data_IF_480988718804
#
_entry.id   IF_480988718804
#
_cell.length_a   1.000
_cell.length_b   1.000
_cell.length_c   1.000
_cell.angle_alpha   90.00
_cell.angle_beta   90.00
_cell.angle_gamma   90.00
#
_symmetry.space_group_name_H-M   'P 1'
#
loop_
_entity.id
_entity.type
_entity.pdbx_description
1 polymer ?
#
# COMPACT_ATOMS: atom_id res chain seq x y z
N UNK A 1 45.48 9.68 2.52
CA UNK A 1 44.74 9.94 4.14
C UNK A 1 43.65 8.71 3.60
N UNK A 2 44.05 8.45 5.20
CA UNK A 2 43.12 7.12 5.94
C UNK A 2 41.41 7.33 5.47
N UNK A 3 41.02 7.06 4.79
CA UNK A 3 39.79 6.92 5.15
C UNK A 3 38.98 6.41 6.69
N UNK A 4 38.69 7.40 7.62
CA UNK A 4 38.34 7.22 8.95
C UNK A 4 36.75 6.66 8.52
N UNK A 5 36.71 5.18 8.92
CA UNK A 5 35.53 3.91 8.97
C UNK A 5 34.95 4.52 10.32
N UNK A 6 33.70 5.16 10.07
CA UNK A 6 32.41 5.44 10.73
C UNK A 6 32.49 4.18 11.43
N UNK A 7 32.97 4.16 12.39
CA UNK A 7 31.92 3.49 13.53
C UNK A 7 30.40 3.13 13.56
N UNK A 8 29.71 2.46 13.08
CA UNK A 8 28.60 2.68 12.15
C UNK A 8 27.50 2.09 13.83
N UNK A 9 28.27 2.45 14.87
CA UNK A 9 27.13 1.82 15.83
C UNK A 9 25.97 2.77 16.52
N UNK A 10 26.01 3.82 16.13
CA UNK A 10 24.80 4.74 16.29
C UNK A 10 24.25 5.09 15.10
N UNK A 11 22.69 4.33 14.42
CA UNK A 11 22.03 4.63 13.78
C UNK A 11 21.69 6.51 13.91
N UNK A 12 21.64 7.02 12.57
CA UNK A 12 21.31 8.39 12.84
C UNK A 12 19.62 8.91 12.73
N UNK A 13 18.82 7.41 12.83
CA UNK A 13 17.39 7.12 12.70
C UNK A 13 17.27 6.39 13.87
N UNK A 14 17.85 6.21 15.04
CA UNK A 14 17.12 5.28 16.03
C UNK A 14 16.46 6.01 17.05
N UNK A 15 15.16 5.76 16.71
CA UNK A 15 14.34 6.32 17.67
C UNK A 15 14.05 5.64 19.48
N UNK A 16 13.65 6.45 20.03
CA UNK A 16 13.23 6.34 21.39
C UNK A 16 11.82 5.83 21.38
N UNK A 17 11.45 4.48 21.74
CA UNK A 17 10.22 4.14 22.00
C UNK A 17 9.46 4.62 23.70
N UNK A 18 8.51 5.66 23.09
CA UNK A 18 8.15 6.40 24.46
C UNK A 18 6.58 5.64 24.77
N UNK A 19 6.12 5.14 23.68
CA UNK A 19 4.42 4.40 23.61
C UNK A 19 4.63 2.89 23.95
N UNK A 20 5.92 2.68 24.60
CA UNK A 20 5.58 0.82 23.79
C UNK A 20 6.64 0.55 22.51
N UNK A 21 6.58 -0.67 22.60
CA UNK A 21 7.63 -1.78 21.41
C UNK A 21 6.49 -1.75 20.71
N UNK A 22 6.95 -2.06 19.04
CA UNK A 22 6.49 -2.56 17.80
C UNK A 22 5.51 -3.89 18.49
N UNK A 23 3.92 -3.92 17.89
CA UNK A 23 3.41 -5.10 18.65
C UNK A 23 4.18 -6.45 17.94
N UNK A 24 4.20 -7.33 18.53
CA UNK A 24 4.91 -8.35 17.71
C UNK A 24 6.25 -8.42 18.66
N UNK A 25 6.36 -7.62 19.58
CA UNK A 25 7.56 -8.03 20.51
C UNK A 25 6.92 -7.23 22.01
N UNK A 26 7.08 -8.26 23.19
CA UNK A 26 6.79 -8.63 24.49
C UNK A 26 8.01 -8.06 25.37
N UNK A 27 9.14 -7.32 24.84
CA UNK A 27 10.19 -6.82 25.71
C UNK A 27 11.12 -6.22 24.91
N UNK A 28 11.86 -5.30 25.56
CA UNK A 28 13.01 -4.68 24.90
C UNK A 28 14.15 -5.52 24.67
N UNK A 29 14.46 -6.87 25.62
CA UNK A 29 15.29 -7.70 25.78
C UNK A 29 14.63 -8.75 24.34
N UNK A 30 13.46 -9.04 24.02
CA UNK A 30 13.02 -9.67 23.04
C UNK A 30 13.45 -8.70 21.60
N UNK A 31 13.17 -7.57 22.07
CA UNK A 31 13.25 -7.11 20.49
C UNK A 31 14.71 -6.99 19.90
N UNK A 32 15.69 -6.50 21.30
CA UNK A 32 17.30 -6.57 20.83
C UNK A 32 18.01 -7.69 21.31
N UNK A 33 17.66 -8.48 21.84
CA UNK A 33 18.78 -9.67 22.54
C UNK A 33 18.24 -10.99 21.81
N UNK A 34 16.86 -11.00 21.68
CA UNK A 34 16.18 -12.17 21.25
C UNK A 34 14.73 -12.17 20.34
N UNK A 35 15.16 -11.99 19.06
CA UNK A 35 14.20 -11.58 18.20
C UNK A 35 13.00 -12.70 17.89
N UNK A 36 12.33 -12.63 17.92
CA UNK A 36 11.50 -14.02 17.03
C UNK A 36 11.69 -13.91 15.51
N UNK A 37 12.33 -14.58 14.94
CA UNK A 37 12.77 -14.92 13.72
C UNK A 37 11.44 -15.45 13.08
N UNK A 38 11.73 -15.50 11.07
CA UNK A 38 10.42 -15.90 10.59
C UNK A 38 10.16 -17.59 10.65
N UNK A 39 8.98 -17.70 10.81
CA UNK A 39 8.77 -19.38 11.67
C UNK A 39 8.53 -19.66 9.42
N UNK A 40 9.46 -20.94 9.50
CA UNK A 40 9.39 -21.65 8.19
C UNK A 40 7.73 -21.85 7.61
N UNK A 41 7.87 -22.39 6.05
CA UNK A 41 6.54 -22.43 5.93
C UNK A 41 5.96 -24.00 6.38
N UNK A 42 4.82 -24.36 6.96
CA UNK A 42 4.44 -25.52 7.52
C UNK A 42 4.42 -26.41 6.59
N UNK A 43 4.38 -27.97 6.37
CA UNK A 43 4.51 -28.56 5.16
C UNK A 43 2.74 -28.57 4.86
N UNK A 44 2.42 -28.73 3.26
CA UNK A 44 0.84 -29.02 3.45
C UNK A 44 0.66 -30.24 3.71
N UNK A 45 -0.78 -29.98 4.33
CA UNK A 45 -1.78 -30.70 4.24
C UNK A 45 -2.55 -31.98 3.88
N UNK A 46 -2.34 -31.13 2.44
CA UNK A 46 -2.88 -31.96 0.83
C UNK A 46 -2.76 -31.02 0.22
N UNK A 47 -2.47 -31.61 -1.35
CA UNK A 47 -2.16 -30.66 -2.42
C UNK A 47 -3.33 -29.48 -2.42
N UNK A 48 -3.31 -28.24 -2.83
CA UNK A 48 -3.90 -26.95 -2.55
C UNK A 48 -4.96 -27.06 -3.76
N UNK A 49 -6.17 -26.57 -3.52
CA UNK A 49 -7.13 -26.49 -4.02
C UNK A 49 -7.13 -25.50 -5.21
N UNK A 50 -7.30 -25.62 -6.64
CA UNK A 50 -6.97 -24.55 -7.70
C UNK A 50 -7.84 -24.21 -7.32
N UNK A 51 -8.06 -22.65 -8.58
CA UNK A 51 -9.96 -21.81 -8.25
C UNK A 51 -10.67 -23.01 -9.30
N UNK A 52 -11.73 -22.81 -8.90
CA UNK A 52 -13.05 -23.26 -9.47
C UNK A 52 -12.81 -23.17 -11.10
N UNK A 53 -13.37 -23.86 -12.43
CA UNK A 53 -13.88 -23.57 -13.41
C UNK A 53 -14.00 -21.84 -13.74
N UNK A 54 -13.89 -21.60 -14.70
CA UNK A 54 -14.68 -19.99 -14.76
C UNK A 54 -16.23 -19.97 -14.80
N UNK A 55 -16.76 -20.75 -15.27
CA UNK A 55 -18.42 -21.00 -15.18
C UNK A 55 -18.90 -22.16 -14.01
N UNK A 56 -18.02 -22.41 -13.59
CA UNK A 56 -18.41 -22.22 -11.98
C UNK A 56 -18.46 -21.61 -10.88
N UNK A 57 -17.56 -20.16 -11.08
CA UNK A 57 -17.28 -18.54 -10.13
C UNK A 57 -18.85 -17.84 -10.64
N UNK A 58 -19.68 -18.23 -10.28
CA UNK A 58 -20.69 -17.09 -10.28
C UNK A 58 -21.32 -17.08 -8.35
N UNK A 59 -21.72 -15.60 -8.10
CA UNK A 59 -22.50 -15.30 -7.06
C UNK A 59 -21.43 -15.02 -5.95
N UNK A 60 -21.15 -15.67 -4.68
CA UNK A 60 -20.45 -15.20 -3.59
C UNK A 60 -19.68 -16.38 -3.93
N UNK A 61 -18.78 -16.77 -4.64
CA UNK A 61 -17.72 -18.12 -4.70
C UNK A 61 -16.62 -17.85 -4.11
N UNK A 62 -16.14 -16.59 -4.14
CA UNK A 62 -15.10 -16.35 -3.31
C UNK A 62 -14.88 -16.81 -2.06
N UNK A 63 -15.90 -16.18 -1.04
CA UNK A 63 -15.88 -16.51 0.32
C UNK A 63 -16.05 -18.12 0.54
N UNK A 64 -16.67 -18.79 -0.25
CA UNK A 64 -17.51 -20.50 -0.29
C UNK A 64 -15.78 -21.01 -0.51
N UNK A 65 -15.09 -20.06 -1.72
CA UNK A 65 -13.46 -21.11 -1.89
C UNK A 65 -12.62 -20.87 -0.79
N UNK A 66 -12.76 -19.68 -0.26
CA UNK A 66 -12.07 -19.30 0.88
C UNK A 66 -11.93 -20.50 2.30
N UNK A 67 -13.44 -20.75 2.62
CA UNK A 67 -13.63 -21.90 3.78
C UNK A 67 -13.61 -23.21 3.34
N UNK A 68 -12.84 -23.24 2.37
CA UNK A 68 -12.14 -24.81 1.92
C UNK A 68 -10.86 -24.92 2.31
N UNK A 69 -10.26 -23.77 2.19
CA UNK A 69 -8.62 -23.47 2.27
C UNK A 69 -8.21 -23.32 4.04
N UNK A 70 -7.41 -24.41 3.86
CA UNK A 70 -6.64 -23.93 5.52
C UNK A 70 -5.63 -23.40 5.59
N UNK A 71 -5.90 -21.49 6.22
CA UNK A 71 -5.15 -20.31 6.33
C UNK A 71 -3.78 -21.26 7.13
N UNK A 72 -3.70 -22.26 7.78
CA UNK A 72 -2.13 -22.60 8.42
C UNK A 72 -1.15 -22.59 6.98
N UNK A 73 -1.76 -23.54 6.25
CA UNK A 73 -0.71 -24.47 5.36
C UNK A 73 -0.84 -23.70 3.85
N UNK A 74 -2.49 -23.35 3.40
CA UNK A 74 -2.98 -22.65 2.44
C UNK A 74 -2.77 -21.11 2.35
N UNK A 75 -2.36 -20.51 3.04
CA UNK A 75 -2.10 -18.94 2.98
C UNK A 75 -1.70 -18.46 1.72
N UNK A 76 -0.92 -18.47 0.70
CA UNK A 76 -0.33 -18.41 -0.06
C UNK A 76 -1.29 -18.53 -1.13
N UNK A 77 -1.74 -19.71 -1.43
CA UNK A 77 -3.82 -19.82 -2.17
C UNK A 77 -4.44 -18.85 -1.58
N UNK A 78 -4.70 -18.45 -0.68
CA UNK A 78 -6.02 -17.51 0.04
C UNK A 78 -5.51 -16.02 0.05
N UNK A 79 -4.14 -15.46 -0.11
CA UNK A 79 -3.92 -14.47 -0.03
C UNK A 79 -3.34 -14.25 -1.72
N UNK A 80 -2.86 -14.77 -2.74
CA UNK A 80 -3.14 -14.78 -4.44
C UNK A 80 -4.78 -14.82 -4.66
N UNK A 81 -6.01 -15.33 -4.50
CA UNK A 81 -7.20 -15.35 -4.51
C UNK A 81 -7.68 -14.25 -3.82
N UNK A 82 -7.15 -13.78 -2.73
CA UNK A 82 -7.99 -12.01 -2.10
C UNK A 82 -7.43 -11.29 -3.00
N UNK A 83 -5.85 -10.77 -3.24
CA UNK A 83 -5.10 -10.04 -4.30
C UNK A 83 -5.83 -9.97 -5.51
N UNK A 84 -6.15 -11.17 -6.23
CA UNK A 84 -6.13 -11.66 -7.87
C UNK A 84 -7.66 -11.17 -8.14
N UNK A 85 -8.27 -11.27 -7.16
CA UNK A 85 -10.12 -11.13 -7.85
C UNK A 85 -10.18 -10.05 -6.35
N UNK A 86 -10.06 -9.63 -5.15
CA UNK A 86 -10.70 -8.57 -4.39
C UNK A 86 -10.13 -6.94 -5.25
N UNK A 87 -8.70 -6.84 -5.35
CA UNK A 87 -8.67 -5.72 -6.14
C UNK A 87 -8.95 -4.87 -7.25
N UNK A 88 -8.91 -3.61 -7.02
CA UNK A 88 -9.40 -2.97 -8.44
C UNK A 88 -7.69 -1.97 -8.86
N UNK A 89 -7.27 -1.32 -9.98
CA UNK A 89 -5.89 -1.05 -9.56
C UNK A 89 -6.54 0.56 -9.43
N UNK A 90 -7.58 1.03 -9.07
CA UNK A 90 -8.09 2.11 -8.55
C UNK A 90 -7.77 2.31 -7.21
N UNK A 91 -8.46 1.05 -6.45
CA UNK A 91 -8.24 0.74 -4.99
C UNK A 91 -6.78 0.21 -4.53
N UNK A 92 -5.95 0.31 -5.71
CA UNK A 92 -4.86 -0.17 -5.51
C UNK A 92 -3.47 0.89 -5.14
N UNK A 93 -3.95 1.57 -6.47
CA UNK A 93 -3.00 2.97 -6.30
C UNK A 93 -3.86 4.17 -4.87
N UNK A 94 -4.56 3.60 -4.72
CA UNK A 94 -5.26 4.72 -3.31
C UNK A 94 -4.51 3.74 -2.29
N UNK A 95 -4.71 2.34 -2.13
CA UNK A 95 -3.61 2.09 -1.21
C UNK A 95 -2.16 2.62 -0.93
N UNK A 96 -1.24 2.18 -2.18
CA UNK A 96 -0.08 2.59 -3.02
C UNK A 96 -0.07 3.91 -2.28
N UNK A 97 -0.58 4.78 -2.87
CA UNK A 97 -0.49 6.90 -2.26
C UNK A 97 -0.53 6.86 -0.91
N UNK A 98 -1.60 5.56 -0.05
CA UNK A 98 -1.84 5.75 1.50
C UNK A 98 -0.61 5.46 2.15
N UNK A 99 -0.44 3.82 1.63
CA UNK A 99 0.67 3.25 2.38
C UNK A 99 2.02 4.40 2.18
N UNK A 100 2.49 4.77 1.63
CA UNK A 100 4.13 5.15 1.19
C UNK A 100 3.50 6.72 2.38
N UNK A 101 2.58 7.58 2.36
CA UNK A 101 2.73 8.23 2.92
C UNK A 101 2.39 7.88 4.36
N UNK A 102 1.71 6.89 5.01
CA UNK A 102 2.39 6.31 6.30
C UNK A 102 3.86 6.06 6.11
N UNK A 103 4.62 5.34 5.85
CA UNK A 103 5.43 4.82 5.74
C UNK A 103 6.98 6.06 5.92
N UNK A 104 6.67 7.08 5.38
CA UNK A 104 7.54 7.72 5.14
C UNK A 104 7.50 8.89 6.32
N UNK A 105 6.65 8.40 6.94
CA UNK A 105 6.69 9.27 8.49
C UNK A 105 7.73 9.16 9.69
N UNK A 106 8.84 8.23 9.40
CA UNK A 106 9.85 7.66 10.38
C UNK A 106 10.82 8.68 9.06
N UNK A 107 11.96 8.85 10.29
CA UNK A 107 13.36 9.80 10.10
C UNK A 107 13.63 8.90 8.49
N UNK A 108 13.67 7.67 8.66
CA UNK A 108 14.33 7.10 7.80
C UNK A 108 13.71 6.35 6.70
N UNK A 109 12.18 6.36 7.01
CA UNK A 109 11.76 6.62 5.48
C UNK A 109 11.50 7.69 4.91
N UNK A 110 11.38 8.66 5.51
CA UNK A 110 11.07 9.76 4.48
C UNK A 110 12.78 10.03 3.77
N UNK A 111 13.87 10.02 4.52
CA UNK A 111 15.07 10.00 4.07
C UNK A 111 15.10 8.71 2.50
N UNK A 112 14.76 7.80 2.64
CA UNK A 112 15.24 6.44 1.72
C UNK A 112 14.29 6.74 0.77
N UNK A 113 13.14 7.21 0.82
CA UNK A 113 11.79 7.48 -0.04
C UNK A 113 12.12 8.90 -0.87
N UNK A 114 12.53 9.79 -0.73
CA UNK A 114 12.60 10.80 -0.94
C UNK A 114 13.40 11.33 -2.03
N UNK A 115 12.82 12.27 -3.03
CA UNK A 115 14.06 11.74 -4.45
C UNK A 115 13.90 11.04 -5.74
N UNK A 116 14.75 11.28 -6.47
CA UNK A 116 14.82 9.62 -7.22
C UNK A 116 13.09 9.67 -8.07
N UNK A 117 12.65 8.58 -8.24
CA UNK A 117 11.72 8.17 -9.10
C UNK A 117 10.28 8.74 -8.73
N UNK A 118 10.04 9.00 -7.08
CA UNK A 118 8.83 9.29 -7.02
C UNK A 118 8.33 11.03 -7.11
N UNK A 119 9.68 11.64 -6.93
CA UNK A 119 9.22 13.06 -8.05
C UNK A 119 9.45 12.93 -9.07
N UNK A 120 10.56 12.52 -9.64
CA UNK A 120 10.69 12.35 -11.16
C UNK A 120 9.58 11.93 -11.98
N UNK A 121 9.30 10.41 -11.72
CA UNK A 121 9.09 9.69 -12.27
C UNK A 121 7.89 8.45 -11.62
N UNK A 122 6.82 9.62 -10.95
CA UNK A 122 5.86 8.70 -10.43
C UNK A 122 5.44 7.20 -10.85
N UNK A 123 4.95 7.68 -11.73
CA UNK A 123 3.59 6.28 -12.47
C UNK A 123 4.55 4.85 -12.84
N UNK A 124 6.31 5.67 -13.29
CA UNK A 124 6.93 4.29 -13.50
C UNK A 124 7.01 3.26 -12.00
N UNK A 125 7.60 4.56 -10.99
CA UNK A 125 7.69 4.24 -9.23
C UNK A 125 6.23 3.18 -9.31
N UNK A 126 5.37 3.76 -9.30
CA UNK A 126 4.14 2.97 -8.65
C UNK A 126 3.87 1.35 -9.62
N UNK A 127 3.86 1.56 -10.98
CA UNK A 127 3.89 0.28 -11.70
C UNK A 127 4.57 -0.60 -11.95
N UNK A 128 5.94 -0.06 -11.32
CA UNK A 128 7.13 -1.10 -11.30
C UNK A 128 6.78 -1.92 -9.51
N UNK A 129 6.50 -1.17 -8.69
CA UNK A 129 6.04 -1.40 -7.61
C UNK A 129 4.82 -2.54 -7.59
N UNK A 130 3.72 -2.13 -8.30
CA UNK A 130 2.80 -2.92 -8.22
C UNK A 130 3.04 -4.34 -9.14
N UNK A 131 4.07 -4.58 -9.80
CA UNK A 131 4.42 -5.75 -10.79
C UNK A 131 4.85 -6.36 -9.59
N UNK A 132 5.90 -5.82 -8.55
CA UNK A 132 6.31 -6.82 -7.50
C UNK A 132 5.44 -7.99 -6.62
N UNK A 133 4.48 -5.89 -6.10
CA UNK A 133 3.44 -6.61 -5.26
C UNK A 133 2.49 -8.05 -5.43
N UNK A 134 2.02 -7.72 -6.86
CA UNK A 134 1.32 -8.96 -7.83
C UNK A 134 2.00 -9.80 -8.16
N UNK A 135 3.62 -9.90 -8.34
CA UNK A 135 4.32 -11.14 -8.58
C UNK A 135 4.21 -11.68 -7.28
N UNK A 136 4.48 -11.29 -6.26
CA UNK A 136 4.96 -11.89 -4.85
C UNK A 136 3.47 -12.38 -4.40
N UNK A 137 2.43 -12.00 -4.30
CA UNK A 137 1.20 -12.26 -4.31
C UNK A 137 0.53 -13.72 -5.10
N UNK A 138 1.31 -13.75 -6.48
CA UNK A 138 0.53 -14.43 -7.52
C UNK A 138 1.34 -15.77 -7.61
N UNK A 139 2.86 -15.81 -7.48
CA UNK A 139 3.58 -17.28 -6.95
C UNK A 139 3.21 -17.60 -5.62
N UNK A 140 3.29 -16.59 -4.20
CA UNK A 140 3.28 -16.95 -3.07
C UNK A 140 4.61 -16.61 -2.28
N UNK A 141 4.33 -16.84 -1.17
CA UNK A 141 5.25 -15.58 -0.25
C UNK A 141 7.02 -16.50 -0.20
N UNK A 142 7.29 -17.79 -0.16
CA UNK A 142 8.09 -18.19 -0.25
C UNK A 142 8.65 -18.97 -1.94
N UNK A 143 7.85 -19.22 -2.92
CA UNK A 143 8.28 -19.66 -4.19
C UNK A 143 9.64 -19.01 -4.82
N UNK A 144 10.24 -19.64 -5.17
CA UNK A 144 11.13 -19.23 -5.98
C UNK A 144 11.33 -18.10 -7.00
N UNK A 145 10.51 -17.73 -7.72
CA UNK A 145 10.37 -16.74 -8.59
C UNK A 145 9.96 -15.31 -7.71
N UNK A 146 9.10 -15.66 -6.53
CA UNK A 146 9.01 -14.30 -5.11
C UNK A 146 10.13 -13.95 -4.84
N UNK A 147 11.05 -15.24 -4.56
CA UNK A 147 12.39 -14.87 -4.12
C UNK A 147 13.68 -14.03 -4.70
N UNK A 148 13.49 -14.71 -5.83
CA UNK A 148 14.46 -13.69 -6.81
C UNK A 148 13.78 -12.28 -7.15
N UNK A 149 12.56 -12.05 -7.20
CA UNK A 149 11.88 -10.45 -7.03
C UNK A 149 12.14 -9.87 -6.01
N UNK A 150 12.07 -9.97 -4.79
CA UNK A 150 12.58 -10.04 -3.90
C UNK A 150 14.25 -9.37 -3.78
N UNK A 151 14.82 -10.49 -4.48
CA UNK A 151 16.65 -10.13 -4.48
C UNK A 151 16.82 -9.04 -4.88
N UNK A 152 15.51 -8.31 -6.12
CA UNK A 152 16.11 -7.77 -7.13
C UNK A 152 15.95 -6.40 -6.39
N UNK A 153 14.70 -6.12 -5.14
CA UNK A 153 14.14 -5.10 -4.41
C UNK A 153 15.40 -4.91 -3.01
N UNK A 154 16.11 -5.88 -2.72
CA UNK A 154 17.42 -6.13 -2.15
C UNK A 154 18.23 -4.88 -2.48
N UNK A 155 18.45 -5.44 -3.86
CA UNK A 155 19.43 -4.77 -4.26
C UNK A 155 19.36 -3.09 -4.40
N UNK A 156 18.32 -2.94 -5.10
CA UNK A 156 17.11 -1.38 -4.88
C UNK A 156 17.51 -0.88 -3.67
N UNK A 157 17.04 -1.61 -2.29
CA UNK A 157 17.43 -1.00 -0.97
C UNK A 157 18.74 -1.03 -0.76
N UNK A 158 19.69 -1.86 -0.62
CA UNK A 158 21.03 -1.69 -1.31
C UNK A 158 22.15 0.05 -1.51
N UNK A 159 21.70 0.19 -2.70
CA UNK A 159 21.56 1.39 -3.64
C UNK A 159 20.64 2.49 -2.64
N UNK A 160 20.21 2.55 -1.72
CA UNK A 160 19.23 3.80 -1.33
C UNK A 160 20.54 4.07 0.24
N UNK A 161 21.11 2.54 0.90
CA UNK A 161 21.74 2.98 2.11
C UNK A 161 23.20 3.11 1.89
N UNK A 162 23.66 3.27 0.44
CA UNK A 162 25.01 3.79 -0.19
C UNK A 162 24.68 5.42 0.16
N UNK A 163 23.38 6.12 -0.45
CA UNK A 163 23.25 7.06 -0.47
C UNK A 163 22.60 7.92 0.63
N UNK A 164 22.14 6.77 1.41
CA UNK A 164 21.64 7.14 3.15
C UNK A 164 21.67 6.01 4.00
N UNK A 165 22.85 6.03 4.53
CA UNK A 165 23.46 4.83 5.75
C UNK A 165 22.60 5.00 7.12
N UNK A 166 22.08 3.92 7.09
CA UNK A 166 21.55 3.70 8.64
C UNK A 166 19.80 4.09 8.04
N UNK A 167 19.33 4.15 7.30
CA UNK A 167 17.77 4.10 6.60
C UNK A 167 17.57 2.61 6.55
N UNK A 168 16.24 2.18 6.74
CA UNK A 168 15.70 0.85 6.99
C UNK A 168 16.34 -0.31 7.66
N UNK A 169 17.02 0.53 8.78
CA UNK A 169 17.71 -0.73 9.25
C UNK A 169 17.16 -1.15 10.44
N UNK A 170 16.10 -0.81 11.14
CA UNK A 170 15.50 -1.60 11.93
C UNK A 170 14.00 -2.42 10.74
N UNK A 171 13.81 -3.54 10.80
CA UNK A 171 13.20 -4.43 10.67
C UNK A 171 11.48 -3.93 11.00
N UNK A 172 10.67 -3.06 11.61
CA UNK A 172 9.45 -2.93 12.06
C UNK A 172 9.16 -1.53 10.96
N UNK A 173 10.30 -0.75 10.89
CA UNK A 173 9.80 0.67 9.45
C UNK A 173 9.69 -0.05 8.46
N UNK A 174 10.12 -0.59 8.00
CA UNK A 174 9.59 -1.47 6.26
C UNK A 174 8.36 -2.22 6.97
N UNK A 175 8.40 -3.25 7.75
CA UNK A 175 7.50 -4.11 7.29
C UNK A 175 5.92 -3.45 7.65
N UNK A 176 6.28 -2.21 8.24
CA UNK A 176 4.60 -1.06 7.64
C UNK A 176 4.16 -1.35 5.97
N UNK A 177 4.84 -1.39 5.39
CA UNK A 177 4.50 -1.23 4.15
C UNK A 177 3.70 -2.88 3.75
N UNK A 178 4.38 -3.55 4.24
CA UNK A 178 3.34 -5.07 3.87
C UNK A 178 2.49 -5.07 4.92
N UNK A 179 2.02 -4.93 6.29
CA UNK A 179 1.45 -4.30 7.55
C UNK A 179 0.35 -3.72 6.92
N UNK A 180 0.20 -2.55 6.35
CA UNK A 180 -0.28 -1.36 5.62
C UNK A 180 -1.22 -1.92 4.50
N UNK A 181 -0.23 -2.58 3.62
CA UNK A 181 -1.07 -3.63 2.10
C UNK A 181 -1.88 -4.67 2.99
N UNK A 182 -2.15 -5.06 3.91
CA UNK A 182 -2.44 -6.23 4.25
C UNK A 182 -4.29 -5.54 5.17
N UNK A 183 -3.86 -4.64 5.73
CA UNK A 183 -4.77 -3.54 6.80
C UNK A 183 -5.46 -2.42 5.83
N UNK A 184 -4.68 -2.33 5.04
CA UNK A 184 -5.72 -1.40 4.47
C UNK A 184 -7.10 -0.95 3.95
N UNK A 185 -7.68 -2.30 3.57
CA UNK A 185 -8.80 -2.30 3.01
C UNK A 185 -9.48 -1.93 4.27
N UNK A 186 -9.33 -3.02 5.31
CA UNK A 186 -10.07 -2.88 6.51
C UNK A 186 -10.27 -1.52 7.32
N UNK A 187 -9.22 -0.61 7.13
CA UNK A 187 -8.82 0.74 7.38
C UNK A 187 -10.30 1.90 6.64
N UNK A 188 -10.47 1.35 5.45
CA UNK A 188 -10.97 2.20 4.44
C UNK A 188 -12.67 1.75 4.58
N UNK A 189 -12.75 0.45 4.93
CA UNK A 189 -14.20 -0.17 5.55
C UNK A 189 -14.74 0.52 6.59
N UNK A 190 -13.82 0.90 7.26
CA UNK A 190 -14.18 0.86 8.83
C UNK A 190 -14.09 2.96 8.90
N UNK A 191 -13.15 3.56 8.03
CA UNK A 191 -13.54 4.94 7.75
C UNK A 191 -14.83 4.81 7.05
N UNK A 192 -14.97 4.34 5.62
CA UNK A 192 -16.05 4.55 5.50
C UNK A 192 -17.29 4.65 6.55
N UNK A 193 -17.01 3.47 7.25
CA UNK A 193 -18.65 2.92 8.03
C UNK A 193 -19.43 2.11 7.38
N UNK A 194 -18.59 1.02 6.16
CA UNK A 194 -19.28 -0.09 5.92
C UNK A 194 -19.89 -1.27 6.94
N UNK A 195 -20.95 -1.62 6.40
CA UNK A 195 -21.78 -3.04 7.18
C UNK A 195 -20.53 -3.88 7.63
N UNK A 196 -19.88 -4.72 6.60
CA UNK A 196 -18.71 -5.71 6.57
C UNK A 196 -17.63 -4.93 6.97
N UNK A 197 -16.99 -4.54 7.68
CA UNK A 197 -15.52 -3.92 7.58
C UNK A 197 -14.61 -4.99 7.79
N UNK A 198 -14.76 -6.09 8.52
CA UNK A 198 -13.68 -7.04 8.77
C UNK A 198 -13.93 -7.43 7.32
N UNK A 199 -12.55 -7.95 6.59
CA UNK A 199 -12.41 -9.26 5.13
C UNK A 199 -12.44 -10.27 6.30
N UNK A 200 -12.56 -11.98 4.63
CA UNK A 200 -12.92 -12.51 5.46
C UNK A 200 -11.84 -13.58 6.35
N UNK A 201 -12.40 -14.46 7.28
CA UNK A 201 -11.40 -14.57 8.45
C UNK A 201 -10.35 -15.51 7.90
N UNK A 202 -10.57 -16.62 6.94
CA UNK A 202 -9.33 -16.68 6.71
C UNK A 202 -8.25 -16.16 5.56
N UNK A 203 -9.09 -15.00 5.15
CA UNK A 203 -7.76 -14.15 4.55
C UNK A 203 -7.06 -13.53 5.92
N UNK A 204 -7.60 -13.07 6.62
CA UNK A 204 -7.02 -12.88 8.20
C UNK A 204 -6.40 -13.29 8.82
N UNK A 205 -6.67 -14.74 8.64
CA UNK A 205 -5.15 -15.76 9.25
C UNK A 205 -4.41 -15.70 7.94
N UNK A 206 -4.13 -15.75 7.15
CA UNK A 206 -3.67 -16.31 6.06
C UNK A 206 -1.99 -14.69 5.97
N UNK A 207 -2.95 -13.67 6.31
CA UNK A 207 -2.03 -12.37 5.86
C UNK A 207 -0.93 -12.33 6.79
N UNK A 208 -0.63 -12.62 8.19
CA UNK A 208 0.36 -12.81 8.65
C UNK A 208 1.45 -13.80 8.78
N UNK A 209 0.70 -15.02 8.29
CA UNK A 209 1.57 -15.58 7.97
C UNK A 209 2.58 -15.31 6.40
N UNK A 210 1.61 -15.11 5.62
CA UNK A 210 2.02 -14.68 4.35
C UNK A 210 3.43 -13.46 4.42
N UNK A 211 2.83 -12.61 5.29
CA UNK A 211 3.62 -11.23 5.18
C UNK A 211 4.60 -11.63 6.24
N UNK A 212 4.98 -12.47 6.94
CA UNK A 212 5.79 -12.78 8.03
C UNK A 212 7.12 -13.52 6.58
N UNK A 213 6.81 -14.66 6.28
CA UNK A 213 7.70 -14.99 5.18
C UNK A 213 7.70 -14.67 4.03
N UNK A 214 7.40 -13.60 3.36
CA UNK A 214 7.40 -12.34 2.25
C UNK A 214 8.73 -11.79 3.05
N UNK A 215 8.37 -11.14 3.74
CA UNK A 215 9.59 -9.87 4.72
C UNK A 215 10.62 -10.50 5.24
N UNK A 216 10.32 -12.28 5.97
CA UNK A 216 11.82 -13.28 5.99
C UNK A 216 12.86 -13.00 4.73
N UNK A 217 12.74 -13.35 3.45
CA UNK A 217 13.52 -12.59 2.65
C UNK A 217 14.39 -11.37 2.18
N UNK A 218 13.48 -10.22 2.74
CA UNK A 218 14.30 -8.84 2.94
C UNK A 218 15.34 -9.09 4.10
N UNK A 219 16.29 -8.11 3.49
CA UNK A 219 17.27 -7.42 4.12
C UNK A 219 17.46 -6.48 4.59
N UNK A 220 18.00 -6.16 5.82
CA UNK A 220 18.10 -4.65 6.34
C UNK A 220 19.38 -4.40 5.92
N UNK A 221 19.86 -2.81 6.55
CA UNK A 221 21.29 -2.71 6.58
C UNK A 221 21.95 -3.22 8.10
N UNK A 222 22.99 -3.64 7.87
CA UNK A 222 23.96 -3.64 7.00
C UNK A 222 23.91 -4.59 5.70
N UNK A 223 23.89 -4.21 4.51
CA UNK A 223 23.24 -5.64 3.48
C UNK A 223 23.92 -6.56 3.59
N UNK A 224 24.77 -6.86 4.78
CA UNK A 224 25.39 -8.47 4.71
C UNK A 224 24.24 -9.52 4.98
N UNK A 225 23.27 -9.73 4.93
CA UNK A 225 21.96 -10.22 4.83
C UNK A 225 22.10 -10.97 6.69
N UNK A 226 22.68 -10.34 7.23
CA UNK A 226 22.58 -10.68 9.11
C UNK A 226 21.47 -10.45 9.52
N UNK A 227 20.61 -9.69 9.26
CA UNK A 227 18.97 -9.53 9.62
C UNK A 227 18.28 -9.13 8.47
N UNK A 228 17.00 -9.96 8.94
CA UNK A 228 15.88 -10.15 7.73
C UNK A 228 15.10 -9.10 8.41
N UNK A 229 13.77 -8.27 7.45
CA UNK A 229 12.97 -7.57 7.67
C UNK A 229 11.81 -8.46 8.42
N UNK A 230 11.94 -9.65 8.34
CA UNK A 230 10.59 -10.62 8.94
C UNK A 230 10.57 -11.07 10.19
N UNK A 231 11.47 -10.03 11.12
CA UNK A 231 12.07 -10.62 12.31
C UNK A 231 10.94 -9.60 13.22
N UNK A 232 10.90 -10.19 14.28
CA UNK A 232 9.05 -9.93 15.11
C UNK A 232 8.01 -9.57 13.85
N UNK A 233 7.81 -9.85 13.34
CA UNK A 233 7.02 -9.38 12.41
C UNK A 233 5.47 -10.09 13.03
N UNK A 234 3.94 -9.21 13.02
CA UNK A 234 3.06 -9.84 13.47
C UNK A 234 2.65 -11.29 13.33
N UNK A 235 2.24 -11.91 14.10
CA UNK A 235 1.83 -13.77 14.07
C UNK A 235 0.32 -13.63 13.78
N UNK A 236 -0.22 -12.65 14.08
CA UNK A 236 -1.66 -13.16 14.01
C UNK A 236 -2.60 -11.18 13.37
N UNK A 237 -3.89 -11.86 12.91
CA UNK A 237 -4.45 -10.61 12.44
C UNK A 237 -4.67 -9.16 13.72
N UNK A 238 -4.56 -9.51 14.97
CA UNK A 238 -4.60 -8.35 16.01
C UNK A 238 -3.47 -8.00 16.07
N UNK A 239 -2.69 -8.74 16.10
CA UNK A 239 -0.85 -7.90 16.30
C UNK A 239 -1.30 -7.01 14.61
N UNK A 240 -1.21 -7.47 13.51
CA UNK A 240 -0.64 -6.66 12.45
C UNK A 240 -1.60 -5.48 12.58
N UNK A 241 -3.21 -5.40 13.07
CA UNK A 241 -4.03 -4.11 13.20
C UNK A 241 -3.39 -3.25 14.65
N UNK A 242 -2.87 -3.78 15.37
CA UNK A 242 -2.57 -2.92 16.45
C UNK A 242 -1.07 -2.28 16.41
N UNK A 243 -0.41 -2.87 15.16
CA UNK A 243 0.51 -3.03 14.81
C UNK A 243 0.91 -1.21 13.46
N UNK A 244 -0.41 -1.25 12.93
CA UNK A 244 -1.09 -0.24 12.16
C UNK A 244 -1.39 0.65 12.89
N UNK A 245 -2.14 0.52 14.27
CA UNK A 245 -2.47 1.78 14.93
C UNK A 245 -0.86 2.15 15.60
N UNK A 246 -0.71 1.75 16.30
CA UNK A 246 0.55 1.47 16.72
C UNK A 246 1.68 2.63 15.77
N UNK A 247 1.64 2.57 14.51
CA UNK A 247 2.65 3.29 13.96
C UNK A 247 1.94 4.50 13.37
N UNK A 248 0.85 4.64 13.71
CA UNK A 248 0.34 6.25 13.59
C UNK A 248 0.26 6.78 14.59
N UNK A 249 0.11 6.21 15.93
CA UNK A 249 0.08 6.67 17.14
C UNK A 249 1.55 7.19 17.68
N UNK A 250 2.60 5.92 17.25
CA UNK A 250 4.05 6.89 17.96
C UNK A 250 3.90 8.18 17.04
N UNK A 251 4.79 9.19 18.38
CA UNK A 251 5.27 10.22 18.26
C UNK A 251 6.26 10.39 17.75
N UNK A 252 6.68 9.97 16.63
CA UNK A 252 7.89 10.20 15.90
C UNK A 252 8.11 11.61 15.40
N UNK A 253 7.20 12.40 14.89
CA UNK A 253 7.20 13.75 14.75
C UNK A 253 8.57 14.52 15.82
N UNK A 254 8.58 14.25 16.59
CA UNK A 254 9.21 15.31 17.97
C UNK A 254 10.45 14.45 18.14
N UNK A 255 11.03 13.63 17.11
CA UNK A 255 12.12 12.67 16.97
C UNK A 255 13.08 13.18 16.07
N UNK A 256 12.04 13.75 14.50
CA UNK A 256 13.08 14.38 13.31
C UNK A 256 13.18 15.47 13.55
N UNK A 257 14.16 15.70 12.38
CA UNK A 257 14.93 17.06 12.46
C UNK A 257 13.52 17.62 11.44
N UNK A 258 14.03 19.01 11.39
CA UNK A 258 13.19 20.20 10.31
C UNK A 258 13.29 19.53 8.81
N UNK A 259 14.34 19.19 8.19
CA UNK A 259 14.76 18.11 7.35
C UNK A 259 14.50 17.41 6.69
N UNK A 260 14.20 16.39 7.91
CA UNK A 260 13.22 14.88 7.85
C UNK A 260 12.01 15.07 7.50
N UNK A 261 10.84 16.16 8.32
CA UNK A 261 9.93 16.76 8.01
C UNK A 261 9.84 17.17 6.57
N UNK A 262 10.38 18.13 6.22
CA UNK A 262 10.18 18.49 4.89
C UNK A 262 10.54 17.54 3.92
N UNK A 263 11.48 16.28 4.24
CA UNK A 263 11.29 14.92 3.45
C UNK A 263 10.14 13.96 3.10
N UNK A 264 9.25 14.17 4.24
CA UNK A 264 8.58 13.45 4.50
C UNK A 264 7.13 13.94 3.66
N UNK A 265 7.01 15.59 3.79
CA UNK A 265 5.87 16.22 3.39
C UNK A 265 5.89 16.04 1.86
N UNK A 266 7.05 16.48 1.18
CA UNK A 266 7.56 16.73 -0.47
C UNK A 266 6.64 15.31 -0.62
N UNK A 267 7.27 14.41 -0.13
CA UNK A 267 7.51 12.74 -0.39
C UNK A 267 5.68 12.62 -0.70
N UNK A 268 5.02 13.11 0.95
CA UNK A 268 3.58 12.71 1.00
C UNK A 268 2.83 13.26 -0.35
N UNK A 269 3.02 14.48 -0.65
CA UNK A 269 2.58 15.83 -1.50
C UNK A 269 2.68 14.83 -3.11
N UNK A 270 3.84 14.19 -3.45
CA UNK A 270 4.34 13.74 -4.53
C UNK A 270 3.15 12.46 -4.54
N UNK A 271 3.10 11.60 -3.85
CA UNK A 271 1.96 10.60 -4.11
C UNK A 271 0.74 11.14 -4.30
N UNK A 272 0.06 12.36 -3.31
CA UNK A 272 -1.09 12.59 -3.90
C UNK A 272 -1.10 13.13 -5.31
N UNK A 273 0.00 13.83 -5.81
CA UNK A 273 -0.10 13.93 -6.68
C UNK A 273 -0.15 12.86 -8.04
N UNK A 274 0.91 12.09 -7.93
CA UNK A 274 0.60 11.02 -8.54
C UNK A 274 -0.84 10.17 -8.77
N UNK A 275 -1.28 10.25 -7.22
CA UNK A 275 -2.61 9.59 -7.32
C UNK A 275 -3.84 10.44 -8.16
N UNK A 276 -3.97 11.72 -7.97
CA UNK A 276 -4.78 12.36 -8.37
C UNK A 276 -4.44 12.56 -10.32
N UNK A 277 -3.29 12.60 -10.37
CA UNK A 277 -2.79 12.68 -12.02
C UNK A 277 -3.18 11.20 -12.55
N UNK A 278 -3.48 9.59 -12.09
CA UNK A 278 -3.69 8.83 -12.48
C UNK A 278 -5.18 8.38 -12.74
N UNK A 279 -6.00 9.14 -11.19
CA UNK A 279 -7.58 8.97 -11.15
C UNK A 279 -8.59 9.76 -11.72
N UNK A 280 -8.11 11.59 -11.58
CA UNK A 280 -9.11 12.09 -12.07
C UNK A 280 -8.11 13.13 -12.96
N UNK A 281 -8.80 13.81 -13.64
CA UNK A 281 -8.81 14.77 -14.60
C UNK A 281 -8.13 16.23 -13.81
N UNK A 282 -7.71 16.76 -14.28
CA UNK A 282 -7.08 18.16 -13.43
C UNK A 282 -7.41 19.17 -13.08
N UNK A 283 -9.20 19.16 -13.67
CA UNK A 283 -9.97 20.08 -12.96
C UNK A 283 -10.75 19.79 -12.09
N UNK A 284 -10.58 18.39 -11.61
CA UNK A 284 -10.83 17.41 -10.57
C UNK A 284 -9.57 16.91 -9.17
N UNK A 285 -8.32 17.58 -9.83
CA UNK A 285 -7.49 17.18 -8.83
C UNK A 285 -7.66 17.74 -7.02
N UNK A 286 -8.68 18.92 -7.23
CA UNK A 286 -9.12 19.20 -5.43
C UNK A 286 -9.83 17.87 -4.91
N UNK A 287 -10.63 17.47 -5.64
CA UNK A 287 -11.31 16.43 -4.99
C UNK A 287 -10.35 15.25 -5.01
N UNK A 288 -10.07 14.98 -6.09
CA UNK A 288 -8.95 13.41 -5.59
C UNK A 288 -7.95 13.79 -4.17
N UNK A 289 -7.57 14.81 -3.55
CA UNK A 289 -6.53 15.48 -3.01
C UNK A 289 -7.64 15.15 -2.11
N UNK A 290 -8.50 15.27 -1.80
CA UNK A 290 -9.65 15.28 -0.41
C UNK A 290 -10.03 13.52 -0.57
N UNK A 291 -10.57 12.93 -1.68
CA UNK A 291 -10.63 11.54 -1.35
C UNK A 291 -9.93 10.59 -0.84
N UNK A 292 -8.66 11.15 -1.39
CA UNK A 292 -7.15 10.61 -0.66
C UNK A 292 -6.93 10.86 1.12
N UNK A 293 -6.95 11.96 1.10
CA UNK A 293 -6.79 12.73 2.58
C UNK A 293 -7.68 12.14 3.56
N UNK A 294 -9.44 11.95 3.10
CA UNK A 294 -10.37 11.39 4.09
C UNK A 294 -10.36 9.99 4.46
N UNK A 295 -9.03 8.49 3.64
CA UNK A 295 -8.66 7.59 4.08
C UNK A 295 -7.43 6.91 4.70
N UNK A 296 -6.63 8.62 4.68
CA UNK A 296 -5.41 8.32 5.30
C UNK A 296 -5.87 8.53 7.04
N UNK A 297 -5.13 7.84 7.56
CA UNK A 297 -4.57 8.02 8.99
C UNK A 297 -4.65 9.53 9.45
N UNK A 298 -5.31 10.16 10.62
CA UNK A 298 -5.83 11.37 10.99
C UNK A 298 -3.64 11.93 11.66
N UNK A 299 -3.07 11.14 12.29
CA UNK A 299 -1.41 11.41 13.20
C UNK A 299 -0.69 11.52 11.75
N UNK A 300 -1.01 10.56 10.32
CA UNK A 300 -0.18 10.63 9.35
C UNK A 300 -0.33 11.69 8.30
N UNK A 301 -1.38 12.74 8.45
CA UNK A 301 -1.66 13.78 7.64
C UNK A 301 -1.04 14.91 8.55
N UNK A 302 -1.59 15.14 9.67
CA UNK A 302 -0.52 16.09 10.68
C UNK A 302 0.69 15.77 10.18
N UNK A 303 1.65 14.68 10.83
CA UNK A 303 2.99 14.93 10.25
C UNK A 303 3.38 14.95 9.33
N UNK A 304 3.32 14.60 8.21
CA UNK A 304 3.25 14.68 6.42
C UNK A 304 2.66 16.41 6.63
N UNK A 305 2.17 17.23 6.98
CA UNK A 305 1.34 18.71 6.88
C UNK A 305 0.87 18.44 5.65
N UNK A 306 0.28 17.88 5.26
CA UNK A 306 -0.79 17.73 4.04
C UNK A 306 -1.91 18.41 4.19
N UNK A 307 -2.47 18.69 5.10
CA UNK A 307 -3.28 19.31 5.48
C UNK A 307 -4.90 18.46 5.84
N UNK A 308 -5.77 18.49 6.22
CA UNK A 308 -7.10 18.26 6.73
C UNK A 308 -8.14 18.49 5.36
N UNK A 309 -8.96 16.75 5.00
CA UNK A 309 -9.71 16.59 4.13
C UNK A 309 -10.98 17.80 4.38
N UNK A 310 -11.59 18.20 3.43
CA UNK A 310 -12.78 19.16 3.72
C UNK A 310 -13.88 18.08 4.45
N UNK A 311 -14.70 18.63 5.40
CA UNK A 311 -15.61 18.02 5.83
C UNK A 311 -16.94 17.49 5.20
N UNK A 312 -16.97 18.29 4.30
CA UNK A 312 -18.89 18.29 3.24
C UNK A 312 -17.96 16.76 2.34
N UNK A 313 -16.77 17.07 1.72
CA UNK A 313 -16.61 15.94 0.61
C UNK A 313 -16.00 14.60 1.60
N UNK A 314 -15.60 14.76 2.34
CA UNK A 314 -14.82 13.96 3.44
C UNK A 314 -16.48 12.89 3.80
N UNK A 315 -17.47 13.76 4.11
CA UNK A 315 -18.89 13.42 4.11
C UNK A 315 -19.43 12.44 3.27
N UNK A 316 -19.25 12.89 2.54
CA UNK A 316 -19.95 12.46 0.97
C UNK A 316 -19.21 11.40 0.45
N UNK A 317 -17.65 11.00 0.59
CA UNK A 317 -17.19 10.02 0.43
C UNK A 317 -17.19 8.55 1.27
N UNK A 318 -17.46 9.12 2.23
CA UNK A 318 -17.46 7.91 3.45
C UNK A 318 -18.81 7.49 2.68
N UNK A 319 -19.67 8.45 2.32
CA UNK A 319 -21.10 8.05 2.44
C UNK A 319 -21.27 7.26 0.86
N UNK A 320 -20.70 7.69 -0.23
CA UNK A 320 -20.29 7.17 -1.49
C UNK A 320 -19.37 5.61 -1.07
N UNK A 321 -18.61 5.55 -0.82
CA UNK A 321 -17.75 4.32 -0.42
C UNK A 321 -18.82 3.09 0.27
N UNK A 322 -19.20 3.63 1.43
CA UNK A 322 -19.98 3.14 2.55
C UNK A 322 -21.50 2.12 1.55
N UNK A 323 -21.56 3.16 0.62
CA UNK A 323 -23.12 3.09 -0.10
C UNK A 323 -22.30 1.77 -1.50
N UNK A 324 -21.21 1.63 -1.83
CA UNK A 324 -20.70 1.14 -2.81
C UNK A 324 -20.10 -0.05 -2.34
N UNK A 325 -19.67 -0.28 -1.32
CA UNK A 325 -19.04 -1.36 -0.48
C UNK A 325 -20.40 -2.14 -0.23
N UNK A 326 -20.89 -1.88 0.71
CA UNK A 326 -22.47 -2.31 1.04
C UNK A 326 -23.23 -2.79 -0.29
N UNK A 327 -23.32 -2.10 -1.45
CA UNK A 327 -23.98 -2.82 -2.45
C UNK A 327 -23.25 -3.89 -3.36
N UNK A 328 -22.15 -3.67 -3.17
CA UNK A 328 -20.96 -4.86 -3.48
C UNK A 328 -20.96 -5.64 -2.78
N UNK A 329 -21.22 -5.82 -1.33
CA UNK A 329 -21.21 -6.86 -0.35
C UNK A 329 -22.38 -8.17 -0.57
N UNK A 330 -23.33 -7.27 -0.71
CA UNK A 330 -24.65 -7.88 -0.50
C UNK A 330 -25.31 -8.17 -2.02
N UNK A 331 -25.26 -7.60 -3.47
CA UNK A 331 -25.87 -7.72 -4.79
C UNK A 331 -25.13 -8.03 -5.62
N UNK A 332 -23.30 -7.67 -5.30
CA UNK A 332 -22.59 -7.56 -6.90
C UNK A 332 -22.07 -8.97 -6.57
N UNK A 333 -22.23 -9.54 -7.76
CA UNK A 333 -21.32 -11.33 -7.98
C UNK A 333 -20.08 -11.12 -7.77
N UNK A 334 -19.46 -11.93 -7.41
CA UNK A 334 -17.83 -12.49 -7.25
C UNK A 334 -17.53 -12.27 -8.61
N UNK A 335 -16.27 -11.61 -9.02
CA UNK A 335 -15.51 -11.49 -10.23
C UNK A 335 -15.40 -13.16 -10.83
N UNK A 336 -15.99 -13.06 -11.95
CA UNK A 336 -15.39 -14.95 -12.42
C UNK A 336 -13.99 -15.03 -13.00
N UNK A 337 -13.58 -13.62 -13.77
CA UNK A 337 -11.94 -13.42 -13.89
C UNK A 337 -11.56 -12.46 -12.91
N UNK A 338 -9.66 -13.19 -12.60
CA UNK A 338 -9.24 -12.05 -11.95
C UNK A 338 -8.85 -11.41 -12.56
N UNK A 339 -9.38 -10.04 -12.14
CA UNK A 339 -8.83 -8.65 -12.84
C UNK A 339 -7.35 -8.34 -12.63
N UNK A 340 -6.85 -8.46 -11.64
CA UNK A 340 -5.33 -8.31 -11.19
C UNK A 340 -5.08 -9.49 -11.78
N UNK A 341 -4.73 -10.30 -12.08
CA UNK A 341 -3.91 -11.45 -13.11
C UNK A 341 -3.62 -11.18 -14.39
N UNK A 342 -4.81 -10.00 -15.28
CA UNK A 342 -4.57 -9.66 -16.70
C UNK A 342 -3.77 -7.93 -16.11
N UNK A 343 -3.86 -7.30 -15.15
CA UNK A 343 -3.33 -6.15 -14.76
C UNK A 343 -1.82 -6.16 -14.94
N UNK A 344 -1.21 -7.62 -13.93
CA UNK A 344 0.07 -7.71 -13.79
C UNK A 344 0.71 -8.77 -14.66
N UNK A 345 0.10 -8.77 -15.98
CA UNK A 345 0.44 -9.73 -17.81
C UNK A 345 0.78 -8.30 -18.61
N UNK A 346 0.06 -7.47 -18.29
CA UNK A 346 0.19 -5.96 -18.81
C UNK A 346 0.99 -5.54 -18.19
N UNK A 347 1.29 -5.30 -16.82
CA UNK A 347 2.95 -5.08 -16.42
C UNK A 347 3.78 -5.81 -17.00
N UNK A 348 4.01 -6.84 -16.93
CA UNK A 348 4.65 -7.87 -17.41
C UNK A 348 5.45 -7.48 -18.78
N UNK A 349 4.08 -7.25 -19.28
CA UNK A 349 4.83 -6.76 -21.18
C UNK A 349 4.88 -5.32 -21.43
N UNK A 350 4.51 -4.31 -20.44
CA UNK A 350 4.93 -3.24 -20.45
C UNK A 350 5.96 -2.49 -20.59
N UNK A 351 7.09 -1.90 -21.31
CA UNK A 351 7.77 -0.72 -21.23
C UNK A 351 7.41 0.35 -19.84
N UNK A 352 7.80 0.00 -18.89
CA UNK A 352 7.55 0.84 -17.41
C UNK A 352 8.71 1.71 -17.98
N UNK A 353 9.75 2.12 -18.38
CA UNK A 353 10.45 3.02 -18.88
C UNK A 353 9.97 4.22 -19.67
N UNK A 354 9.10 4.05 -20.32
CA UNK A 354 8.06 5.17 -21.04
C UNK A 354 6.69 5.66 -20.65
N UNK A 355 6.57 4.38 -19.29
CA UNK A 355 4.96 4.59 -19.00
C UNK A 355 4.39 5.99 -18.40
N UNK A 356 5.52 6.73 -18.06
CA UNK A 356 5.30 8.22 -17.33
C UNK A 356 4.69 9.03 -18.61
N UNK A 357 5.50 9.08 -19.61
CA UNK A 357 4.90 9.78 -20.64
C UNK A 357 3.76 9.43 -21.39
N UNK A 358 3.43 7.97 -21.41
CA UNK A 358 2.37 7.69 -22.24
C UNK A 358 1.27 8.10 -21.24
N UNK A 359 1.18 7.88 -19.76
CA UNK A 359 0.70 7.92 -18.16
C UNK A 359 0.34 9.76 -19.23
N UNK A 360 1.00 10.61 -18.99
CA UNK A 360 0.91 12.07 -19.17
C UNK A 360 0.20 12.63 -20.69
N UNK A 361 0.53 11.69 -21.65
CA UNK A 361 -0.26 12.25 -23.07
C UNK A 361 -1.79 11.39 -23.22
N UNK A 362 -2.35 10.41 -22.18
CA UNK A 362 -3.43 9.78 -22.27
C UNK A 362 -4.20 11.20 -21.59
N UNK A 363 -3.50 11.58 -20.32
CA UNK A 363 -4.47 12.02 -19.48
C UNK A 363 -4.56 13.63 -20.05
N UNK A 364 -4.06 14.28 -20.53
CA UNK A 364 -3.30 15.45 -21.53
C UNK A 364 -4.94 15.67 -22.35
N UNK A 365 -4.94 14.57 -23.31
CA UNK A 365 -6.21 14.17 -24.02
C UNK A 365 -7.46 14.54 -22.94
N UNK A 366 -7.29 13.69 -22.17
CA UNK A 366 -8.58 13.14 -21.57
C UNK A 366 -9.06 14.64 -20.96
N UNK A 367 -7.93 15.54 -20.34
CA UNK A 367 -8.48 16.51 -19.55
C UNK A 367 -9.14 17.60 -20.65
N UNK A 368 -8.69 17.63 -21.81
CA UNK A 368 -9.09 18.43 -23.36
C UNK A 368 -10.73 18.00 -23.74
N UNK A 369 -10.18 16.32 -23.51
CA UNK A 369 -11.98 16.51 -24.21
C UNK A 369 -13.32 16.13 -22.45
N UNK A 370 -12.82 16.36 -21.62
CA UNK A 370 -13.57 16.94 -20.11
C UNK A 370 -13.90 18.56 -20.30
N UNK A 371 -12.89 19.24 -20.92
CA UNK A 371 -13.19 20.81 -20.74
C UNK A 371 -14.18 21.02 -22.00
N UNK A 372 -13.56 20.53 -23.27
CA UNK A 372 -14.66 20.66 -24.08
C UNK A 372 -16.11 20.33 -23.75
N UNK A 373 -16.33 19.19 -23.45
CA UNK A 373 -17.40 18.70 -22.44
C UNK A 373 -18.57 19.17 -21.42
N UNK A 374 -17.51 19.85 -20.60
CA UNK A 374 -18.07 20.84 -19.96
C UNK A 374 -18.65 22.13 -20.11
N UNK A 375 -17.79 22.63 -21.50
CA UNK A 375 -17.88 23.76 -22.20
C UNK A 375 -19.15 23.84 -22.82
N UNK A 376 -19.31 22.72 -23.30
CA UNK A 376 -20.92 22.20 -24.01
C UNK A 376 -21.95 22.56 -23.20
N UNK A 377 -21.53 21.78 -21.96
CA UNK A 377 -22.75 21.83 -21.12
C UNK A 377 -23.02 23.03 -20.65
N UNK A 378 -21.91 24.03 -20.59
CA UNK A 378 -22.22 25.62 -19.82
C UNK A 378 -22.96 26.20 -20.81
N UNK A 379 -22.40 26.17 -22.24
CA UNK A 379 -23.42 26.91 -23.42
C UNK A 379 -24.85 26.54 -23.37
N UNK A 380 -24.88 25.22 -23.55
CA UNK A 380 -26.36 24.43 -23.57
C UNK A 380 -27.22 25.14 -22.44
N UNK A 381 -26.32 25.22 -20.92
CA UNK A 381 -27.10 25.56 -20.34
C UNK A 381 -26.99 27.29 -20.26
N UNK A 382 -26.50 27.76 -20.55
CA UNK A 382 -26.91 29.48 -20.89
C UNK A 382 -27.78 29.48 -21.59
N UNK A 383 -27.47 29.10 -23.10
CA UNK A 383 -28.58 29.37 -23.65
C UNK A 383 -30.12 28.87 -23.62
N UNK A 384 -30.26 27.87 -22.34
CA UNK A 384 -31.55 27.43 -22.44
C UNK A 384 -32.25 28.23 -20.93
N UNK A 385 -31.07 28.65 -20.15
CA UNK A 385 -31.54 29.70 -19.52
C UNK A 385 -31.94 31.41 -19.90
N UNK A 386 -31.10 31.73 -21.10
CA UNK A 386 -31.37 32.93 -22.07
C UNK A 386 -32.80 32.70 -22.75
N UNK A 387 -33.35 31.53 -22.76
CA UNK A 387 -34.69 31.47 -23.79
C UNK A 387 -35.80 31.39 -22.43
N UNK A 388 -35.49 30.90 -21.13
CA UNK A 388 -36.28 31.15 -20.38
C UNK A 388 -36.47 31.70 -19.57
N UNK A 389 -35.50 33.44 -19.45
CA UNK A 389 -36.03 34.48 -19.28
C UNK A 389 -36.63 35.60 -20.14
N UNK A 390 -36.74 35.14 -21.52
CA UNK A 390 -37.23 36.16 -22.36
C UNK A 390 -38.59 35.34 -22.70
N UNK A 391 -39.32 34.31 -21.80
CA UNK A 391 -41.38 34.34 -21.47
C UNK A 391 -41.38 34.93 -20.49
#
# INVERSE_FOLDING_TARGET
>A
MASQAITRTESPYKLKFTNGLPPGTDSYEQFELNPRYPRPAPPLKRPTPPWPPKDERKGKWLDKYFDQLDPETEYDQIIRTAVMFGASDFSTALGYAAVFIILTQTPSGAVAVHGGKVIRRGHQRYYETQLYNLHWAYHGSTDPETVKYVGQINKIHAGVWKRSPGTISAPWEAQMAIIALSYFETWVRKVAGAKRQEIHPHVQAAWPAWGERLTGHFVSEPSDGSRSLGINYPRDWQELERFFFWFDEFPIEEQMTPEQLQKGHETAEAFIDQFCELWFPRPLYYFGRHFLLTFLPPNSRRRQRIGEPNPLLAALFKWFLRTALNLGDFFSDDPAEPPMVAFREMLLTSDLAIIDKDTKRQRDWQDRALVLLLSVVLVGLAVGCYRYVRI
#
